data_IF_176375657549
#
_entry.id   IF_176375657549
#
_cell.length_a   1.000
_cell.length_b   1.000
_cell.length_c   1.000
_cell.angle_alpha   90.00
_cell.angle_beta   90.00
_cell.angle_gamma   90.00
#
_symmetry.space_group_name_H-M   'P 1'
#
loop_
_entity.id
_entity.type
_entity.pdbx_description
1 polymer ?
#
# COMPACT_ATOMS: atom_id res chain seq x y z
N UNK A 1 63.86 -15.01 14.77
CA UNK A 1 64.72 -14.38 16.88
C UNK A 1 63.15 -13.85 16.75
N UNK A 2 62.11 -14.22 18.06
CA UNK A 2 61.02 -13.86 18.52
C UNK A 2 59.91 -14.47 17.51
N UNK A 3 58.60 -15.31 17.74
CA UNK A 3 57.57 -15.51 19.25
C UNK A 3 57.12 -16.85 19.41
N UNK A 4 57.08 -16.80 20.57
CA UNK A 4 56.61 -18.33 21.48
C UNK A 4 55.04 -17.98 21.87
N UNK A 5 54.50 -19.89 21.08
CA UNK A 5 53.58 -19.91 22.00
C UNK A 5 53.34 -20.74 23.65
N UNK A 6 52.15 -20.29 23.80
CA UNK A 6 51.65 -20.90 24.86
C UNK A 6 49.66 -20.11 25.15
N UNK A 7 48.72 -20.96 24.72
CA UNK A 7 48.33 -22.56 26.16
C UNK A 7 47.56 -21.27 27.31
N UNK A 8 46.45 -21.48 27.31
CA UNK A 8 46.07 -21.26 28.79
C UNK A 8 44.27 -22.17 28.82
N UNK A 9 44.48 -23.41 29.29
CA UNK A 9 43.05 -23.94 30.12
C UNK A 9 42.71 -22.83 31.12
N UNK A 10 41.26 -23.14 30.85
CA UNK A 10 40.43 -22.98 32.08
C UNK A 10 39.39 -23.74 31.96
N UNK A 11 38.70 -23.98 33.76
CA UNK A 11 37.69 -25.10 33.58
C UNK A 11 36.45 -25.02 33.90
N UNK A 12 35.71 -26.25 33.71
CA UNK A 12 34.59 -26.35 33.84
C UNK A 12 33.86 -25.78 35.84
N UNK A 13 32.71 -25.04 35.98
CA UNK A 13 31.87 -24.80 37.28
C UNK A 13 30.79 -24.72 36.85
N UNK A 14 30.16 -25.63 37.15
CA UNK A 14 28.57 -25.60 36.73
C UNK A 14 27.26 -24.81 37.48
N UNK A 15 26.65 -24.39 37.15
CA UNK A 15 25.48 -23.92 38.40
C UNK A 15 24.07 -23.68 37.58
N UNK A 16 22.98 -24.52 37.79
CA UNK A 16 21.41 -24.89 37.57
C UNK A 16 20.90 -23.55 36.80
N UNK A 17 20.84 -23.72 35.87
CA UNK A 17 19.24 -22.45 34.94
C UNK A 17 17.61 -23.64 35.07
N UNK A 18 17.25 -23.57 36.04
CA UNK A 18 15.93 -24.01 36.62
C UNK A 18 15.08 -23.13 35.47
N UNK A 19 14.44 -23.80 34.55
CA UNK A 19 13.34 -22.96 33.62
C UNK A 19 12.27 -22.43 34.38
N UNK A 20 11.33 -21.77 34.18
CA UNK A 20 10.58 -21.13 34.80
C UNK A 20 9.82 -20.85 32.91
N UNK A 21 8.81 -21.01 32.55
CA UNK A 21 7.86 -20.89 31.20
C UNK A 21 6.85 -19.98 31.84
N UNK A 22 6.35 -19.23 30.89
CA UNK A 22 5.03 -18.56 30.45
C UNK A 22 5.20 -17.29 31.18
N UNK A 23 5.43 -15.84 30.94
CA UNK A 23 4.58 -14.56 31.26
C UNK A 23 4.16 -14.32 29.78
N UNK A 24 2.70 -15.42 29.41
CA UNK A 24 2.19 -14.09 28.18
C UNK A 24 1.61 -13.36 28.14
N UNK A 25 2.45 -11.92 28.17
CA UNK A 25 1.09 -10.63 28.25
C UNK A 25 0.17 -10.91 27.56
N UNK A 26 -0.92 -11.11 28.10
CA UNK A 26 -2.11 -11.13 27.22
C UNK A 26 -2.58 -9.90 26.83
N UNK A 27 -3.09 -9.56 25.22
CA UNK A 27 -3.34 -8.62 24.75
C UNK A 27 -4.98 -8.07 24.49
N UNK A 28 -5.17 -7.90 25.89
CA UNK A 28 -6.38 -7.87 26.30
C UNK A 28 -7.18 -6.07 26.75
N UNK A 29 -5.76 -5.37 26.53
CA UNK A 29 -6.60 -4.26 27.07
C UNK A 29 -6.21 -3.14 25.78
N UNK A 30 -6.65 -3.69 25.01
CA UNK A 30 -6.66 -2.31 23.76
C UNK A 30 -8.15 -1.96 23.79
N UNK A 31 -8.57 -1.29 24.62
CA UNK A 31 -10.30 -0.77 24.72
C UNK A 31 -10.75 0.00 23.48
N UNK A 32 -11.11 -0.34 22.75
CA UNK A 32 -11.88 -0.24 21.04
C UNK A 32 -12.12 1.22 21.36
N UNK A 33 -12.86 1.21 22.53
CA UNK A 33 -13.62 2.66 22.45
C UNK A 33 -12.62 3.62 22.87
N UNK A 34 -11.22 3.44 22.85
CA UNK A 34 -10.88 4.91 22.89
C UNK A 34 -9.54 5.24 22.19
N UNK A 35 -9.13 4.24 20.61
CA UNK A 35 -8.84 5.20 19.79
C UNK A 35 -9.83 6.06 18.95
N UNK A 36 -10.68 6.94 19.14
CA UNK A 36 -12.19 7.48 18.95
C UNK A 36 -12.22 8.99 19.82
N UNK A 37 -11.57 9.23 20.42
CA UNK A 37 -11.66 10.11 21.80
C UNK A 37 -10.23 11.14 22.36
N UNK A 38 -9.75 11.44 21.06
CA UNK A 38 -8.78 12.65 21.69
C UNK A 38 -7.74 13.85 20.50
N UNK A 39 -8.56 13.65 19.29
CA UNK A 39 -8.08 14.62 18.34
C UNK A 39 -8.57 16.36 19.18
N UNK A 40 -7.08 16.68 19.51
CA UNK A 40 -7.15 18.04 19.73
C UNK A 40 -7.36 18.82 18.53
N UNK A 41 -8.50 19.81 18.50
CA UNK A 41 -8.71 20.89 17.38
C UNK A 41 -7.56 20.94 16.35
N UNK A 42 -7.03 20.59 15.30
CA UNK A 42 -6.19 21.50 14.60
C UNK A 42 -6.61 22.26 14.45
N UNK A 43 -5.70 23.88 14.82
CA UNK A 43 -6.25 24.90 14.31
C UNK A 43 -5.76 24.70 12.41
N UNK A 44 -6.94 24.23 11.85
CA UNK A 44 -7.31 24.46 10.36
C UNK A 44 -6.80 25.99 10.03
N UNK A 45 -4.66 26.27 10.01
CA UNK A 45 -4.41 26.60 8.85
C UNK A 45 -4.74 26.07 7.43
N UNK A 46 -5.96 26.27 6.58
CA UNK A 46 -5.97 25.61 5.51
C UNK A 46 -5.12 26.31 4.64
N UNK A 47 -3.73 25.53 4.95
CA UNK A 47 -2.62 25.64 3.55
C UNK A 47 -2.96 25.25 2.62
N UNK A 48 -3.55 25.81 1.28
CA UNK A 48 -3.86 25.40 0.14
C UNK A 48 -2.61 26.21 -0.89
N UNK A 49 -2.18 25.30 -1.57
CA UNK A 49 -1.09 25.35 -2.69
C UNK A 49 -1.87 26.05 -3.89
N UNK A 50 -1.41 27.03 -4.26
CA UNK A 50 -2.08 27.63 -5.68
C UNK A 50 -1.26 27.17 -6.76
N UNK A 51 -1.70 26.48 -7.18
CA UNK A 51 -0.48 25.90 -8.67
C UNK A 51 -1.29 26.61 -10.33
N UNK A 52 -0.45 27.67 -10.30
CA UNK A 52 -0.25 28.63 -11.55
C UNK A 52 0.78 28.89 -12.02
N UNK A 53 0.56 29.15 -13.61
CA UNK A 53 1.30 29.96 -14.79
C UNK A 53 2.45 30.28 -13.82
N UNK A 54 4.01 30.47 -14.37
CA UNK A 54 4.87 31.45 -13.97
C UNK A 54 5.03 32.96 -14.01
N UNK A 55 4.89 33.68 -13.08
CA UNK A 55 5.40 34.89 -13.95
C UNK A 55 6.94 35.51 -13.88
N UNK A 56 7.09 37.29 -14.76
CA UNK A 56 8.19 37.11 -14.90
C UNK A 56 9.08 37.51 -13.45
N UNK A 57 8.93 37.33 -12.51
CA UNK A 57 9.38 37.35 -10.91
C UNK A 57 9.90 35.72 -10.43
N UNK A 58 9.06 34.66 -10.69
CA UNK A 58 9.22 33.23 -10.18
C UNK A 58 10.44 32.19 -10.92
N UNK A 59 11.45 33.12 -11.47
CA UNK A 59 12.45 31.80 -12.03
C UNK A 59 13.03 30.98 -11.79
N UNK A 60 13.53 30.84 -10.15
CA UNK A 60 13.93 30.06 -9.53
C UNK A 60 12.65 29.23 -9.03
N UNK A 61 11.48 29.34 -9.07
CA UNK A 61 10.64 28.40 -8.55
C UNK A 61 10.15 27.82 -9.87
N UNK A 62 10.08 27.98 -10.76
CA UNK A 62 9.30 26.93 -12.10
C UNK A 62 9.75 26.02 -12.27
N UNK A 63 8.50 25.24 -12.28
CA UNK A 63 8.25 23.62 -13.06
C UNK A 63 7.96 23.12 -14.21
N UNK A 64 7.95 22.26 -14.85
CA UNK A 64 6.85 21.74 -16.01
C UNK A 64 5.98 20.48 -15.84
N UNK A 65 5.00 20.00 -16.03
CA UNK A 65 4.92 18.77 -15.54
C UNK A 65 4.54 18.16 -16.94
N UNK A 66 4.87 16.77 -16.31
CA UNK A 66 4.77 15.51 -17.25
C UNK A 66 3.79 14.26 -17.10
N UNK A 67 3.31 13.87 -17.41
CA UNK A 67 2.59 13.01 -17.90
C UNK A 67 3.25 11.47 -17.19
N UNK A 68 3.26 10.84 -16.08
CA UNK A 68 3.97 10.27 -15.08
C UNK A 68 2.99 8.79 -15.44
N UNK A 69 1.97 8.92 -14.96
CA UNK A 69 1.08 7.56 -15.06
C UNK A 69 -0.50 7.61 -14.84
N UNK A 70 -1.35 6.71 -15.16
CA UNK A 70 -2.73 6.46 -15.16
C UNK A 70 -3.31 5.38 -14.77
N UNK A 71 -4.04 5.95 -13.51
CA UNK A 71 -5.11 4.28 -13.54
C UNK A 71 -6.49 4.24 -13.38
N UNK A 72 -7.20 3.74 -13.13
CA UNK A 72 -8.39 3.54 -13.35
C UNK A 72 -9.40 5.18 -13.27
N UNK A 73 -9.32 5.36 -11.79
CA UNK A 73 -9.27 6.61 -10.58
C UNK A 73 -8.71 8.16 -11.64
N UNK A 74 -7.46 7.98 -11.13
CA UNK A 74 -6.47 9.18 -11.35
C UNK A 74 -5.57 9.30 -12.41
N UNK A 75 -5.20 10.30 -12.76
CA UNK A 75 -3.77 10.53 -13.47
C UNK A 75 -2.69 11.03 -12.35
N UNK A 76 -1.75 10.88 -12.34
CA UNK A 76 -0.02 11.37 -11.91
C UNK A 76 0.61 11.76 -12.90
N UNK A 77 1.03 13.22 -12.45
CA UNK A 77 2.13 14.37 -13.47
C UNK A 77 3.22 14.30 -12.45
N UNK A 78 4.43 14.23 -13.03
CA UNK A 78 5.67 14.48 -12.42
C UNK A 78 5.94 15.84 -12.80
N UNK A 79 6.93 15.98 -12.14
CA UNK A 79 7.17 17.92 -11.90
C UNK A 79 8.63 17.29 -12.63
N UNK A 80 9.47 18.51 -13.86
CA UNK A 80 10.49 18.63 -14.41
C UNK A 80 11.13 19.98 -14.28
N UNK A 81 12.52 20.43 -13.83
CA UNK A 81 13.06 21.68 -13.50
C UNK A 81 12.70 22.18 -14.81
N UNK A 82 12.02 23.77 -14.91
CA UNK A 82 12.47 24.07 -16.49
C UNK A 82 13.94 24.67 -16.97
N UNK A 83 14.30 24.28 -18.16
CA UNK A 83 15.44 24.18 -18.70
C UNK A 83 15.53 25.90 -19.23
N UNK A 84 16.32 26.66 -18.29
CA UNK A 84 16.93 28.25 -18.96
C UNK A 84 17.00 28.70 -19.99
N UNK A 85 17.60 27.83 -20.73
CA UNK A 85 17.59 26.92 -22.23
C UNK A 85 16.89 27.38 -23.55
N UNK A 86 15.93 26.60 -23.08
CA UNK A 86 14.67 26.77 -23.79
C UNK A 86 13.95 27.64 -23.70
N UNK A 87 13.52 28.09 -25.32
CA UNK A 87 12.62 29.28 -24.94
C UNK A 87 11.28 28.99 -24.64
N UNK A 88 11.00 30.07 -23.70
CA UNK A 88 9.72 29.91 -22.65
C UNK A 88 8.43 29.34 -23.35
N UNK A 89 8.12 29.65 -25.04
CA UNK A 89 6.90 28.69 -25.97
C UNK A 89 6.59 27.58 -25.43
N UNK A 90 7.77 26.67 -25.72
CA UNK A 90 8.07 25.46 -26.01
C UNK A 90 7.80 24.33 -24.81
N UNK A 91 8.02 25.11 -23.49
CA UNK A 91 7.84 24.57 -22.14
C UNK A 91 6.60 25.78 -21.19
N UNK A 92 5.68 25.22 -21.18
CA UNK A 92 4.56 26.28 -20.12
C UNK A 92 5.03 26.03 -18.53
N UNK A 93 6.02 26.80 -17.87
CA UNK A 93 6.63 27.17 -16.67
C UNK A 93 5.13 27.51 -15.89
N UNK A 94 5.53 26.70 -14.97
CA UNK A 94 3.98 27.13 -13.59
C UNK A 94 4.98 26.98 -12.51
N UNK A 95 4.17 27.25 -11.70
CA UNK A 95 4.89 27.14 -9.65
C UNK A 95 3.96 27.35 -9.04
N UNK A 96 4.23 26.55 -7.59
CA UNK A 96 3.01 26.62 -6.34
C UNK A 96 3.09 27.33 -5.75
N UNK A 97 2.00 28.32 -5.45
CA UNK A 97 1.95 29.59 -4.03
C UNK A 97 1.81 29.12 -3.47
N UNK A 98 1.86 29.37 -1.78
CA UNK A 98 1.39 28.98 -0.47
C UNK A 98 0.16 30.35 -0.35
N UNK A 99 -0.30 30.12 0.72
CA UNK A 99 -1.44 31.29 1.43
C UNK A 99 -0.55 32.37 1.24
N UNK A 100 0.62 33.35 1.76
CA UNK A 100 1.51 34.02 1.58
C UNK A 100 1.76 34.59 0.50
N UNK A 101 1.84 34.10 -1.05
CA UNK A 101 2.67 34.13 -1.60
C UNK A 101 3.86 33.69 -2.25
N UNK A 102 4.46 32.92 -1.17
CA UNK A 102 5.45 32.91 -1.35
C UNK A 102 5.64 31.13 -2.10
N UNK A 103 6.55 30.82 -3.37
CA UNK A 103 6.68 30.32 -4.09
C UNK A 103 7.54 29.37 -3.08
N UNK A 104 7.09 27.68 -3.61
CA UNK A 104 7.48 26.49 -3.40
C UNK A 104 8.69 26.35 -3.88
N UNK A 105 10.14 26.49 -3.52
CA UNK A 105 11.41 25.63 -4.46
C UNK A 105 10.98 24.62 -4.81
N UNK A 106 12.20 25.07 -6.20
CA UNK A 106 12.41 23.93 -6.96
C UNK A 106 12.68 22.05 -6.47
N UNK A 107 13.54 22.70 -5.28
CA UNK A 107 13.93 21.41 -4.88
C UNK A 107 12.77 20.35 -4.16
N UNK A 108 11.79 21.17 -3.66
CA UNK A 108 10.69 20.45 -2.63
C UNK A 108 9.86 19.70 -3.54
N UNK A 109 9.99 20.43 -4.71
CA UNK A 109 8.82 19.78 -5.59
C UNK A 109 9.39 18.64 -6.71
N UNK A 110 10.28 18.83 -6.76
CA UNK A 110 11.38 17.59 -7.52
C UNK A 110 11.19 16.15 -6.54
N UNK A 111 10.82 16.51 -5.24
CA UNK A 111 10.83 15.49 -4.61
C UNK A 111 8.85 15.24 -4.55
N UNK A 112 8.37 15.81 -5.36
CA UNK A 112 6.67 15.38 -5.32
C UNK A 112 6.17 14.95 -6.58
N UNK A 113 5.17 14.43 -6.37
CA UNK A 113 3.87 14.57 -8.03
C UNK A 113 3.07 14.97 -7.81
N UNK A 114 1.97 15.42 -8.38
CA UNK A 114 0.65 15.99 -8.76
C UNK A 114 -0.30 14.77 -8.63
N UNK A 115 -1.17 14.77 -8.20
CA UNK A 115 -2.13 13.23 -8.41
C UNK A 115 -3.83 14.20 -8.89
N UNK A 116 -4.15 13.48 -9.80
CA UNK A 116 -4.96 14.43 -10.08
C UNK A 116 -6.52 13.58 -10.46
N UNK A 117 -7.67 13.47 -9.83
CA UNK A 117 -9.16 12.56 -9.90
C UNK A 117 -9.58 13.01 -11.44
N UNK A 118 -9.97 11.87 -11.94
CA UNK A 118 -10.41 12.30 -13.03
C UNK A 118 -12.23 12.57 -13.04
N UNK A 119 -12.61 12.92 -11.90
CA UNK A 119 -13.94 12.95 -11.47
C UNK A 119 -14.89 12.01 -12.09
N UNK A 120 -14.39 10.61 -11.67
CA UNK A 120 -15.56 9.80 -11.93
C UNK A 120 -16.29 10.25 -10.84
N UNK A 121 -17.82 9.37 -11.11
CA UNK A 121 -19.05 9.44 -10.02
C UNK A 121 -18.64 8.53 -8.86
N UNK A 122 -17.66 7.56 -8.44
CA UNK A 122 -17.31 6.79 -7.51
C UNK A 122 -16.31 7.22 -7.18
N UNK A 123 -15.36 8.15 -7.67
CA UNK A 123 -14.46 8.59 -6.85
C UNK A 123 -13.89 9.71 -6.21
N UNK A 124 -13.60 9.74 -4.97
CA UNK A 124 -13.22 10.92 -4.27
C UNK A 124 -12.58 11.74 -5.29
N UNK A 125 -13.11 13.46 -4.97
CA UNK A 125 -11.97 14.18 -4.94
C UNK A 125 -11.06 14.30 -4.15
N UNK A 126 -9.34 15.33 -4.43
CA UNK A 126 -8.44 15.67 -3.78
C UNK A 126 -8.70 16.26 -2.27
N UNK A 127 -9.81 16.65 -2.08
CA UNK A 127 -10.16 17.18 -0.74
C UNK A 127 -10.72 16.00 0.30
N UNK A 128 -11.77 15.31 -0.26
CA UNK A 128 -12.79 14.15 0.49
C UNK A 128 -11.27 13.36 0.81
N UNK A 129 -10.38 13.02 -0.41
CA UNK A 129 -9.27 12.02 -0.10
C UNK A 129 -8.39 12.50 0.92
N UNK A 130 -8.01 13.85 0.81
CA UNK A 130 -7.12 14.16 2.05
C UNK A 130 -7.51 13.93 3.72
N UNK A 131 -9.02 14.69 3.43
CA UNK A 131 -9.56 14.60 4.98
C UNK A 131 -9.59 13.55 5.49
N UNK A 132 -10.07 12.28 4.71
CA UNK A 132 -10.70 11.00 5.11
C UNK A 132 -9.23 10.10 5.38
N UNK A 133 -8.19 10.52 5.21
CA UNK A 133 -6.63 9.86 5.26
C UNK A 133 -6.71 10.40 6.52
N UNK A 134 -6.43 11.98 6.55
CA UNK A 134 -5.90 12.69 7.72
C UNK A 134 -6.69 12.14 8.98
N UNK A 135 -7.98 12.02 8.76
CA UNK A 135 -9.04 11.47 10.13
C UNK A 135 -9.28 10.17 10.50
N UNK A 136 -9.24 9.34 8.90
CA UNK A 136 -9.22 7.67 9.46
C UNK A 136 -8.40 6.84 9.39
N UNK A 137 -7.55 6.98 8.59
CA UNK A 137 -6.70 6.25 8.13
C UNK A 137 -5.36 6.35 8.91
N UNK A 138 -5.00 7.69 8.77
CA UNK A 138 -3.59 8.19 9.11
C UNK A 138 -2.86 7.97 10.54
N UNK A 139 -4.60 7.98 11.86
CA UNK A 139 -4.32 7.82 12.91
C UNK A 139 -4.33 6.88 13.35
N UNK A 140 -4.83 5.57 13.04
CA UNK A 140 -4.12 4.13 12.54
C UNK A 140 -2.88 3.56 12.61
N UNK A 141 -1.96 4.25 12.23
CA UNK A 141 -0.49 3.89 12.02
C UNK A 141 0.36 4.41 13.03
N UNK A 142 0.72 3.42 13.83
CA UNK A 142 1.83 3.91 14.75
C UNK A 142 2.84 4.90 14.46
N UNK A 143 3.07 5.90 15.54
CA UNK A 143 4.41 7.01 14.83
C UNK A 143 5.52 6.18 14.28
N UNK A 144 6.12 5.11 14.80
CA UNK A 144 7.12 4.50 14.02
C UNK A 144 6.87 4.14 12.30
N UNK A 145 5.84 4.29 12.31
CA UNK A 145 5.52 4.12 10.69
C UNK A 145 4.97 5.00 10.11
N UNK A 146 4.88 6.37 10.33
CA UNK A 146 4.36 8.07 9.72
C UNK A 146 5.26 8.00 8.58
N UNK A 147 6.68 8.11 9.20
CA UNK A 147 7.38 8.44 7.91
C UNK A 147 7.08 7.41 6.38
N UNK A 148 6.69 6.15 6.45
CA UNK A 148 6.04 5.29 5.56
C UNK A 148 4.28 5.68 5.28
N UNK A 149 3.57 6.85 5.39
CA UNK A 149 2.51 7.19 4.79
C UNK A 149 3.11 8.05 3.99
N UNK A 150 2.18 7.98 2.86
CA UNK A 150 2.27 9.53 1.89
C UNK A 150 1.84 11.03 2.60
N UNK A 151 2.67 11.88 2.37
CA UNK A 151 2.68 13.62 2.60
C UNK A 151 1.23 13.67 1.66
N UNK A 152 -0.02 14.48 1.77
CA UNK A 152 -0.91 14.91 1.14
C UNK A 152 -1.40 16.25 0.99
N UNK A 153 -0.70 17.13 0.36
CA UNK A 153 -0.86 18.57 0.27
C UNK A 153 -2.34 18.75 -0.65
N UNK A 154 -3.33 19.62 -0.17
CA UNK A 154 -4.21 20.42 -1.25
C UNK A 154 -3.49 21.33 -2.09
N UNK A 155 -3.87 20.87 -3.57
CA UNK A 155 -3.56 22.01 -4.80
C UNK A 155 -4.51 22.76 -5.63
N UNK A 156 -4.79 23.45 -5.71
CA UNK A 156 -5.80 24.07 -6.44
C UNK A 156 -5.48 24.86 -7.60
N UNK A 157 -5.84 24.48 -8.52
CA UNK A 157 -5.05 24.36 -9.95
C UNK A 157 -5.82 25.89 -10.67
N UNK A 158 -4.83 26.86 -11.13
CA UNK A 158 -5.60 27.53 -11.91
C UNK A 158 -5.99 26.96 -13.51
N UNK A 159 -7.27 27.54 -14.11
CA UNK A 159 -7.30 27.37 -15.33
C UNK A 159 -6.85 27.04 -16.71
N UNK A 160 -5.23 27.47 -16.52
CA UNK A 160 -4.39 27.68 -17.69
C UNK A 160 -3.49 26.36 -16.74
N UNK A 161 -3.81 26.03 -16.09
CA UNK A 161 -2.60 24.76 -15.48
C UNK A 161 -3.01 23.21 -16.07
N UNK A 162 -4.92 23.61 -15.59
CA UNK A 162 -6.04 22.40 -15.96
C UNK A 162 -5.70 22.47 -17.87
N UNK A 163 -5.62 23.38 -18.38
CA UNK A 163 -5.34 23.53 -19.66
C UNK A 163 -3.96 22.49 -20.11
N UNK A 164 -3.14 23.04 -19.32
CA UNK A 164 -1.74 22.47 -19.60
C UNK A 164 -1.88 20.29 -19.49
N UNK A 165 -2.60 20.64 -18.02
CA UNK A 165 -2.29 19.02 -18.07
C UNK A 165 -3.22 17.98 -18.81
N UNK A 166 -4.67 18.63 -19.12
CA UNK A 166 -5.25 18.05 -20.17
C UNK A 166 -4.84 17.67 -21.52
N UNK A 167 -3.56 18.98 -22.00
CA UNK A 167 -3.15 18.57 -23.11
C UNK A 167 -1.93 17.63 -23.16
N UNK A 168 -1.40 17.56 -21.92
CA UNK A 168 -0.69 16.66 -21.29
C UNK A 168 -0.38 15.16 -21.51
N UNK A 169 -1.94 15.05 -20.68
CA UNK A 169 -3.04 13.54 -21.07
C UNK A 169 -3.30 13.40 -22.14
N UNK A 170 -3.69 14.27 -23.19
CA UNK A 170 -4.53 14.14 -24.57
C UNK A 170 -3.03 13.43 -25.33
N UNK A 171 -1.51 13.48 -25.45
CA UNK A 171 -0.66 13.34 -25.74
C UNK A 171 -0.27 11.84 -25.27
N UNK A 172 -0.61 11.29 -24.12
CA UNK A 172 -0.33 10.13 -23.59
C UNK A 172 -0.92 9.22 -23.04
N UNK A 173 -2.28 9.64 -22.94
CA UNK A 173 -3.54 8.49 -22.52
C UNK A 173 -3.97 7.79 -23.99
N UNK A 174 -3.80 6.01 -23.61
CA UNK A 174 -4.33 5.36 -24.70
C UNK A 174 -5.99 4.90 -23.75
N UNK A 175 -6.65 5.41 -23.25
CA UNK A 175 -7.54 5.05 -22.30
C UNK A 175 -8.28 6.17 -22.95
N UNK A 176 -9.90 6.06 -23.57
CA UNK A 176 -10.54 6.91 -24.31
C UNK A 176 -11.05 8.50 -23.03
N UNK A 177 -10.44 8.97 -23.50
CA UNK A 177 -10.06 10.72 -22.30
C UNK A 177 -11.23 11.19 -22.07
N UNK A 178 -11.27 11.30 -21.17
CA UNK A 178 -12.22 12.53 -20.20
C UNK A 178 -11.44 13.72 -19.95
N UNK A 179 -11.40 14.52 -20.37
CA UNK A 179 -10.70 15.67 -19.82
C UNK A 179 -11.18 15.75 -18.50
N UNK A 180 -10.08 15.87 -17.33
CA UNK A 180 -10.05 16.91 -15.90
C UNK A 180 -10.79 17.66 -15.69
N UNK A 181 -11.89 17.17 -15.29
CA UNK A 181 -12.66 18.60 -14.84
C UNK A 181 -12.29 19.91 -14.20
N UNK A 182 -13.00 20.83 -14.10
CA UNK A 182 -13.08 22.82 -13.89
C UNK A 182 -13.29 22.12 -12.65
N UNK A 183 -12.37 22.82 -11.55
CA UNK A 183 -12.67 23.06 -10.16
C UNK A 183 -11.90 21.81 -9.45
N UNK A 184 -11.26 21.01 -10.44
CA UNK A 184 -10.47 19.61 -9.69
C UNK A 184 -9.47 20.60 -8.71
N UNK A 185 -9.26 19.90 -7.27
CA UNK A 185 -8.20 20.40 -6.81
C UNK A 185 -7.42 19.08 -6.67
N UNK A 186 -6.36 18.81 -6.68
CA UNK A 186 -5.05 18.16 -6.75
C UNK A 186 -4.83 17.79 -6.04
N UNK A 187 -3.94 16.53 -5.88
CA UNK A 187 -3.04 16.18 -4.45
C UNK A 187 -1.27 15.92 -4.65
N UNK A 188 -0.59 17.32 -3.64
CA UNK A 188 0.94 17.03 -4.14
C UNK A 188 1.44 15.61 -3.17
N UNK A 189 2.06 14.88 -3.60
CA UNK A 189 2.57 13.56 -2.78
C UNK A 189 3.87 13.34 -2.90
N UNK A 190 4.60 12.36 -2.32
CA UNK A 190 5.98 11.50 -2.73
C UNK A 190 6.07 10.97 -3.83
N UNK A 191 7.06 11.79 -4.46
CA UNK A 191 8.06 10.95 -5.36
C UNK A 191 8.58 9.84 -4.98
N UNK A 192 7.88 8.49 -5.31
CA UNK A 192 8.72 7.46 -5.53
C UNK A 192 8.84 6.90 -6.86
N UNK A 193 8.77 7.44 -7.95
CA UNK A 193 9.59 7.18 -9.15
C UNK A 193 11.04 6.69 -9.19
N UNK A 194 11.57 5.96 -9.96
CA UNK A 194 13.02 5.21 -10.11
C UNK A 194 13.82 6.17 -10.00
N UNK A 195 14.73 6.64 -10.05
CA UNK A 195 15.64 7.67 -10.98
C UNK A 195 16.93 6.99 -11.24
N UNK A 196 17.07 7.16 -12.37
CA UNK A 196 18.19 6.29 -13.54
C UNK A 196 19.06 6.42 -12.67
N UNK A 197 19.74 5.47 -12.71
CA UNK A 197 21.36 5.25 -12.41
C UNK A 197 21.96 4.98 -11.24
N UNK A 198 20.26 5.73 -9.94
CA UNK A 198 20.36 5.88 -8.72
C UNK A 198 19.43 5.15 -7.60
N UNK A 199 18.43 5.30 -7.99
CA UNK A 199 17.55 4.27 -7.27
C UNK A 199 16.51 3.70 -8.75
N UNK A 200 15.65 2.87 -7.98
CA UNK A 200 14.92 1.84 -8.15
C UNK A 200 13.94 1.47 -7.22
N UNK A 201 12.59 1.58 -8.38
CA UNK A 201 10.80 1.87 -7.31
C UNK A 201 10.38 0.29 -7.87
N UNK A 202 10.09 -0.39 -7.01
CA UNK A 202 9.22 -1.34 -7.23
C UNK A 202 7.58 -1.02 -6.57
N UNK A 203 6.38 -1.41 -7.40
CA UNK A 203 5.22 -1.76 -6.20
C UNK A 203 5.26 -2.86 -5.79
N UNK A 204 4.34 -3.15 -4.81
CA UNK A 204 3.76 -4.43 -4.45
C UNK A 204 2.18 -4.03 -3.75
N UNK A 205 1.33 -5.04 -4.45
CA UNK A 205 -0.14 -4.69 -3.45
C UNK A 205 -0.04 -6.02 -2.16
N UNK A 206 0.05 -5.28 -1.15
CA UNK A 206 0.08 -6.45 -0.27
C UNK A 206 -0.68 -7.56 -0.06
N UNK A 207 -2.15 -7.19 -0.21
CA UNK A 207 -3.78 -7.70 -0.63
C UNK A 207 -3.68 -8.20 1.06
N UNK A 208 -4.41 -9.31 1.24
CA UNK A 208 -5.61 -9.94 2.45
C UNK A 208 -3.83 -10.48 3.20
N UNK A 209 -3.21 -9.93 4.18
CA UNK A 209 -2.09 -10.23 5.04
C UNK A 209 -2.40 -11.19 6.34
N UNK A 210 -3.95 -11.49 6.08
CA UNK A 210 -4.73 -12.35 7.42
C UNK A 210 -5.82 -13.38 6.56
N UNK A 211 -6.06 -14.35 6.92
CA UNK A 211 -6.82 -15.10 6.12
C UNK A 211 -8.01 -14.74 6.43
N UNK A 212 -9.21 -14.93 5.46
CA UNK A 212 -10.55 -14.23 5.53
C UNK A 212 -11.23 -14.99 6.83
N UNK A 213 -12.25 -13.93 7.50
CA UNK A 213 -13.23 -14.63 8.61
C UNK A 213 -14.22 -15.33 8.23
N UNK A 214 -14.32 -15.41 6.49
CA UNK A 214 -14.99 -15.80 5.90
C UNK A 214 -14.93 -17.35 5.63
N UNK A 215 -13.42 -17.80 5.22
CA UNK A 215 -13.03 -18.91 5.11
C UNK A 215 -13.74 -19.86 5.64
N UNK A 216 -13.62 -20.88 5.10
CA UNK A 216 -14.07 -22.25 5.73
C UNK A 216 -13.45 -22.80 6.70
N UNK A 217 -14.06 -23.34 7.89
CA UNK A 217 -12.78 -23.66 9.27
C UNK A 217 -12.51 -25.63 9.33
N UNK A 218 -13.27 -25.54 8.11
CA UNK A 218 -12.42 -27.07 8.11
C UNK A 218 -11.91 -26.98 6.52
N UNK A 219 -11.22 -28.16 6.35
CA UNK A 219 -10.67 -27.90 4.89
C UNK A 219 -10.26 -27.02 4.00
N UNK A 220 -9.91 -25.82 4.54
CA UNK A 220 -9.07 -24.82 4.09
C UNK A 220 -7.54 -24.93 3.83
N UNK A 221 -7.35 -25.06 2.61
CA UNK A 221 -5.54 -25.18 1.95
C UNK A 221 -5.19 -23.80 1.08
N UNK A 222 -6.44 -22.81 0.86
CA UNK A 222 -6.15 -21.96 -0.05
C UNK A 222 -6.37 -20.50 1.37
N UNK A 223 -4.91 -19.12 1.41
CA UNK A 223 -5.57 -18.03 1.60
C UNK A 223 -6.67 -17.64 0.63
N UNK A 224 -7.45 -16.08 1.24
CA UNK A 224 -8.28 -15.78 0.20
C UNK A 224 -7.84 -14.75 -1.41
N UNK A 225 -6.68 -14.39 -0.90
CA UNK A 225 -5.61 -14.04 -2.02
C UNK A 225 -5.31 -15.16 -3.31
N UNK A 226 -5.11 -16.54 -3.21
CA UNK A 226 -4.69 -17.46 -3.48
C UNK A 226 -6.01 -18.42 -3.69
N UNK A 227 -7.27 -17.98 -3.06
CA UNK A 227 -8.36 -18.73 -3.33
C UNK A 227 -8.51 -17.93 -4.95
N UNK A 228 -9.01 -16.56 -4.76
CA UNK A 228 -8.97 -15.28 -5.87
C UNK A 228 -8.21 -15.53 -7.02
N UNK A 229 -7.35 -16.14 -6.87
CA UNK A 229 -5.93 -15.69 -7.81
C UNK A 229 -6.68 -16.86 -8.77
N UNK A 230 -6.66 -18.22 -8.19
CA UNK A 230 -7.24 -19.73 -8.61
C UNK A 230 -8.71 -19.23 -9.66
N UNK A 231 -9.68 -18.49 -8.91
CA UNK A 231 -10.70 -18.29 -9.57
C UNK A 231 -10.88 -17.37 -10.65
N UNK A 232 -9.91 -16.65 -10.64
CA UNK A 232 -9.51 -15.28 -11.89
C UNK A 232 -8.82 -15.73 -13.01
N UNK A 233 -8.13 -16.62 -12.78
CA UNK A 233 -7.24 -17.19 -13.83
C UNK A 233 -7.36 -18.35 -14.24
N UNK A 234 -8.10 -19.53 -13.74
CA UNK A 234 -8.36 -20.81 -14.28
C UNK A 234 -7.43 -21.47 -14.69
N UNK A 235 -5.69 -21.38 -13.88
CA UNK A 235 -4.41 -22.22 -14.04
C UNK A 235 -3.56 -21.61 -15.55
N UNK A 236 -4.20 -20.60 -16.08
CA UNK A 236 -3.64 -19.67 -17.40
C UNK A 236 -2.06 -19.56 -17.15
N UNK A 237 -1.30 -19.64 -17.63
CA UNK A 237 0.07 -19.87 -17.16
C UNK A 237 0.67 -18.02 -17.49
N UNK A 238 -0.15 -17.44 -17.27
CA UNK A 238 0.10 -15.35 -17.16
C UNK A 238 0.83 -15.63 -15.97
N UNK A 239 1.75 -15.97 -15.79
CA UNK A 239 3.24 -16.49 -14.93
C UNK A 239 3.50 -14.46 -14.19
N UNK A 240 2.61 -13.82 -14.11
CA UNK A 240 3.14 -12.69 -13.17
C UNK A 240 3.57 -12.91 -11.87
N UNK A 241 4.36 -12.18 -11.72
CA UNK A 241 5.37 -12.50 -10.16
C UNK A 241 4.00 -12.49 -8.77
N UNK A 242 4.01 -13.66 -8.51
CA UNK A 242 2.98 -13.47 -7.22
C UNK A 242 3.78 -14.61 -6.02
N UNK A 243 3.49 -13.42 -5.12
CA UNK A 243 4.02 -14.20 -3.49
C UNK A 243 2.45 -14.37 -2.68
N UNK A 244 2.08 -15.47 -2.29
CA UNK A 244 1.22 -15.95 -1.16
C UNK A 244 1.26 -14.25 -0.12
N UNK A 245 0.27 -14.03 0.33
CA UNK A 245 0.19 -12.53 1.15
C UNK A 245 0.93 -13.01 2.14
N UNK A 246 -0.06 -13.79 2.71
CA UNK A 246 0.48 -14.76 4.50
C UNK A 246 2.13 -14.80 4.16
N UNK A 247 2.34 -15.77 3.49
CA UNK A 247 4.53 -15.84 3.36
C UNK A 247 4.99 -14.49 2.89
N UNK A 248 4.33 -13.58 2.50
CA UNK A 248 5.13 -12.39 2.62
C UNK A 248 4.98 -11.53 3.99
N UNK A 249 4.10 -11.59 4.36
CA UNK A 249 3.67 -11.64 5.71
C UNK A 249 4.38 -11.95 6.93
N UNK A 250 4.19 -13.56 6.46
CA UNK A 250 5.77 -14.02 7.53
C UNK A 250 6.90 -14.07 7.29
N UNK A 251 7.33 -12.92 6.19
CA UNK A 251 8.96 -12.89 6.09
C UNK A 251 9.38 -13.97 5.03
N UNK A 252 8.92 -15.24 4.57
CA UNK A 252 9.58 -16.28 3.84
C UNK A 252 10.14 -15.55 2.88
N UNK A 253 11.77 -15.62 3.68
CA UNK A 253 12.94 -15.22 2.67
C UNK A 253 13.22 -16.11 1.21
N UNK A 254 12.35 -17.32 1.32
CA UNK A 254 12.74 -18.26 0.19
C UNK A 254 11.52 -17.99 -1.38
N UNK A 255 10.21 -17.23 -1.01
CA UNK A 255 9.10 -16.96 -1.50
C UNK A 255 9.34 -15.64 -1.97
N UNK A 256 9.60 -15.10 -0.62
CA UNK A 256 9.99 -13.41 -0.83
C UNK A 256 11.02 -13.52 -2.10
N UNK A 257 12.12 -13.49 -1.87
CA UNK A 257 13.16 -13.93 -2.77
C UNK A 257 12.94 -13.54 -4.18
N UNK A 258 12.02 -14.44 -5.12
CA UNK A 258 12.34 -14.49 -6.01
C UNK A 258 11.04 -13.86 -6.69
N UNK A 259 10.18 -13.70 -5.97
CA UNK A 259 9.12 -13.04 -6.28
C UNK A 259 9.80 -11.16 -6.44
N UNK A 260 10.67 -10.86 -5.61
CA UNK A 260 11.13 -9.21 -4.95
C UNK A 260 12.12 -9.44 -6.64
N UNK A 261 12.76 -10.25 -6.78
CA UNK A 261 13.96 -10.58 -8.33
C UNK A 261 12.62 -10.30 -9.45
N UNK A 262 11.92 -10.91 -9.82
CA UNK A 262 10.95 -10.76 -10.73
C UNK A 262 10.01 -9.27 -10.84
N UNK A 263 10.22 -8.80 -9.84
CA UNK A 263 9.50 -7.18 -9.77
C UNK A 263 10.28 -5.96 -9.84
N UNK A 264 12.02 -6.14 -9.70
CA UNK A 264 12.94 -5.72 -10.00
C UNK A 264 13.15 -5.83 -11.49
N UNK A 265 13.17 -7.01 -12.07
CA UNK A 265 13.09 -6.86 -13.55
C UNK A 265 12.05 -6.11 -14.29
N UNK A 266 11.17 -6.36 -13.95
CA UNK A 266 9.78 -5.95 -14.64
C UNK A 266 10.00 -4.34 -14.48
N UNK A 267 10.60 -3.81 -13.60
CA UNK A 267 10.51 -2.33 -13.21
C UNK A 267 12.22 -2.25 -13.96
N UNK A 268 12.87 -2.44 -14.14
CA UNK A 268 14.24 -2.20 -15.14
C UNK A 268 13.71 -2.19 -16.58
N UNK A 269 13.01 -3.44 -17.07
CA UNK A 269 12.55 -3.16 -18.78
C UNK A 269 11.42 -2.07 -18.59
N UNK A 270 10.52 -1.96 -17.65
CA UNK A 270 9.47 -0.93 -17.77
C UNK A 270 10.39 0.79 -18.11
N UNK A 271 11.19 1.05 -17.26
CA UNK A 271 12.06 2.35 -17.01
C UNK A 271 13.17 2.27 -18.05
N UNK A 272 13.02 1.47 -19.36
CA UNK A 272 14.13 1.59 -19.98
C UNK A 272 15.23 1.81 -19.28
N UNK A 273 15.77 1.07 -18.78
CA UNK A 273 16.90 1.14 -17.45
C UNK A 273 17.75 0.19 -18.45
N UNK A 274 18.63 0.12 -18.37
CA UNK A 274 20.03 -0.60 -19.41
C UNK A 274 20.03 -1.91 -18.01
N UNK A 275 20.04 -2.89 -18.40
CA UNK A 275 19.54 -4.24 -17.14
C UNK A 275 21.19 -4.00 -16.56
N UNK A 276 21.18 -3.90 -15.26
CA UNK A 276 22.13 -3.47 -14.47
C UNK A 276 22.29 -4.99 -13.90
N UNK A 277 23.82 -4.80 -13.99
CA UNK A 277 24.79 -5.67 -12.67
C UNK A 277 24.32 -5.70 -11.48
N UNK A 278 23.56 -4.15 -11.28
CA UNK A 278 22.95 -4.41 -9.36
C UNK A 278 21.74 -4.71 -9.22
N UNK A 279 20.84 -6.03 -10.55
CA UNK A 279 19.77 -6.34 -10.42
C UNK A 279 18.90 -7.34 -8.58
N UNK A 280 20.72 -7.98 -8.75
CA UNK A 280 20.51 -8.85 -7.34
C UNK A 280 20.62 -8.41 -6.19
N UNK A 281 21.48 -7.43 -6.16
CA UNK A 281 21.82 -6.52 -4.93
C UNK A 281 20.27 -5.78 -4.52
N UNK A 282 19.63 -5.03 -5.20
CA UNK A 282 18.49 -4.22 -5.15
C UNK A 282 17.95 -5.41 -4.95
N UNK A 283 17.36 -6.73 -5.56
CA UNK A 283 16.23 -7.76 -5.28
C UNK A 283 16.87 -8.03 -3.63
N UNK A 284 18.12 -8.15 -3.49
CA UNK A 284 18.39 -9.09 -1.93
C UNK A 284 17.94 -7.73 -0.61
N UNK A 285 18.32 -6.67 -1.52
CA UNK A 285 18.04 -5.59 -0.10
C UNK A 285 16.89 -5.20 -0.19
N UNK A 286 16.12 -5.20 -1.13
CA UNK A 286 14.33 -5.31 -0.68
C UNK A 286 13.94 -6.80 -0.20
N UNK A 287 14.42 -7.77 -0.36
CA UNK A 287 14.00 -8.53 0.30
C UNK A 287 14.23 -8.87 1.50
N UNK A 288 15.45 -8.43 1.64
CA UNK A 288 15.80 -8.21 3.52
C UNK A 288 14.77 -7.38 3.87
N UNK A 289 14.57 -6.22 3.42
CA UNK A 289 14.05 -5.01 3.69
C UNK A 289 12.66 -5.67 4.19
N UNK A 290 11.68 -6.51 2.83
CA UNK A 290 10.52 -7.44 3.32
C UNK A 290 10.12 -8.45 4.03
N UNK A 291 11.32 -8.99 4.56
CA UNK A 291 11.26 -10.25 5.35
C UNK A 291 12.00 -10.00 6.80
N UNK A 292 12.42 -9.22 7.20
CA UNK A 292 12.90 -8.72 8.34
C UNK A 292 13.18 -7.35 8.76
N UNK A 293 13.35 -6.19 7.89
CA UNK A 293 13.48 -4.45 8.18
C UNK A 293 12.47 -4.06 8.27
N UNK A 294 12.04 -2.78 7.95
CA UNK A 294 10.76 -2.13 8.65
C UNK A 294 9.74 -1.99 7.21
N UNK A 295 10.35 -2.65 5.68
CA UNK A 295 9.17 -3.50 5.25
C UNK A 295 8.27 -4.68 5.96
N UNK A 296 9.08 -5.42 6.27
CA UNK A 296 8.30 -6.49 7.38
C UNK A 296 7.22 -5.89 8.44
N UNK A 297 8.17 -4.80 9.00
CA UNK A 297 7.29 -3.84 10.47
C UNK A 297 5.96 -3.43 9.66
N UNK A 298 5.76 -3.05 8.85
CA UNK A 298 4.54 -2.43 8.12
C UNK A 298 3.84 -3.49 7.88
N UNK A 299 4.19 -4.24 6.93
CA UNK A 299 3.66 -5.41 6.52
C UNK A 299 2.63 -6.33 8.16
N UNK A 300 3.37 -6.78 9.08
CA UNK A 300 2.86 -6.76 10.02
C UNK A 300 1.76 -6.24 10.95
N UNK A 301 1.97 -4.76 11.12
CA UNK A 301 1.31 -3.39 11.69
C UNK A 301 -0.18 -3.80 10.80
N UNK A 302 -0.08 -3.19 9.12
CA UNK A 302 -1.38 -3.54 8.41
C UNK A 302 -2.30 -5.09 8.56
N UNK A 303 -1.42 -6.05 8.70
CA UNK A 303 -1.93 -7.48 9.35
C UNK A 303 -2.50 -7.59 10.28
N UNK A 304 -2.19 -6.48 11.21
CA UNK A 304 -2.86 -6.45 12.87
C UNK A 304 -3.92 -5.36 12.66
N UNK A 305 -4.10 -4.72 11.62
CA UNK A 305 -4.88 -3.02 11.66
C UNK A 305 -6.69 -4.39 10.64
N UNK A 306 -6.17 -5.14 9.14
CA UNK A 306 -6.89 -5.71 8.97
C UNK A 306 -7.62 -6.87 9.86
N UNK A 307 -7.31 -7.59 11.04
CA UNK A 307 -7.39 -8.58 12.13
C UNK A 307 -8.83 -7.78 13.07
N UNK A 308 -8.03 -6.26 13.45
CA UNK A 308 -8.85 -5.46 14.37
C UNK A 308 -9.97 -4.93 13.68
N UNK A 309 -10.08 -4.60 12.44
CA UNK A 309 -10.84 -3.67 11.62
C UNK A 309 -12.08 -4.68 10.94
N UNK A 310 -12.05 -6.07 10.82
CA UNK A 310 -12.60 -6.90 10.29
C UNK A 310 -12.56 -8.64 10.72
N UNK A 311 -13.25 -8.41 12.15
CA UNK A 311 -13.28 -9.50 12.68
C UNK A 311 -14.94 -10.89 12.39
N UNK A 312 -15.28 -10.26 11.10
CA UNK A 312 -16.86 -11.10 11.13
C UNK A 312 -16.87 -11.48 9.79
N UNK A 313 -15.87 -10.70 8.67
CA UNK A 313 -15.58 -11.32 7.54
C UNK A 313 -16.91 -9.93 6.41
N UNK A 314 -16.32 -10.62 5.48
CA UNK A 314 -17.43 -9.36 4.18
C UNK A 314 -18.66 -10.03 4.30
N UNK A 315 -19.10 -11.53 4.01
CA UNK A 315 -19.98 -12.17 4.62
C UNK A 315 -20.62 -12.17 6.15
N UNK A 316 -21.74 -11.70 6.46
CA UNK A 316 -22.57 -12.27 7.64
C UNK A 316 -23.59 -13.07 7.06
N UNK A 317 -22.72 -14.07 8.22
CA UNK A 317 -24.55 -15.10 8.75
C UNK A 317 -25.24 -14.32 9.21
N UNK A 318 -26.53 -13.92 8.45
CA UNK A 318 -27.59 -13.47 9.62
C UNK A 318 -28.51 -14.30 9.48
N UNK A 319 -28.55 -14.88 10.79
CA UNK A 319 -29.61 -15.89 11.54
C UNK A 319 -30.83 -15.66 10.96
N UNK A 320 -31.59 -15.56 9.98
CA UNK A 320 -32.81 -15.34 9.85
C UNK A 320 -34.00 -15.21 10.96
N UNK A 321 -34.07 -15.43 12.34
CA UNK A 321 -34.51 -15.03 13.34
C UNK A 321 -34.32 -13.69 13.74
N UNK A 322 -32.85 -13.92 13.80
CA UNK A 322 -32.19 -12.47 13.94
C UNK A 322 -32.54 -11.70 13.32
N UNK A 323 -32.11 -11.53 11.67
CA UNK A 323 -32.72 -10.61 11.02
C UNK A 323 -34.31 -10.24 11.30
N UNK A 324 -34.99 -11.14 11.20
CA UNK A 324 -36.34 -10.61 11.24
C UNK A 324 -36.33 -9.89 13.00
N UNK A 325 -35.71 -10.19 13.59
CA UNK A 325 -36.24 -9.45 14.85
C UNK A 325 -35.66 -8.12 14.93
N UNK A 326 -34.20 -7.72 14.71
CA UNK A 326 -33.51 -6.73 14.02
C UNK A 326 -34.35 -6.03 13.31
N UNK A 327 -35.19 -6.49 12.33
CA UNK A 327 -36.19 -5.93 11.56
C UNK A 327 -37.03 -5.19 11.97
N UNK A 328 -37.63 -5.87 13.07
CA UNK A 328 -39.02 -5.57 13.89
C UNK A 328 -38.22 -4.53 15.11
N UNK A 329 -37.26 -4.40 15.71
CA UNK A 329 -36.93 -3.87 16.81
C UNK A 329 -36.01 -2.51 15.72
N UNK A 330 -35.91 -2.32 14.50
CA UNK A 330 -35.73 -1.50 14.02
C UNK A 330 -37.05 -0.71 13.47
N UNK A 331 -37.89 -1.09 13.40
CA UNK A 331 -39.56 -0.54 13.70
C UNK A 331 -39.41 0.26 14.77
N UNK A 332 -39.17 0.07 16.17
CA UNK A 332 -39.50 0.10 17.16
C UNK A 332 -38.38 0.86 17.70
N UNK A 333 -37.31 0.96 17.50
CA UNK A 333 -36.23 1.95 18.08
C UNK A 333 -35.07 1.83 17.09
N UNK A 334 -34.58 3.30 16.49
CA UNK A 334 -34.21 3.46 15.30
C UNK A 334 -32.60 3.49 15.85
N UNK A 335 -32.29 4.11 17.07
CA UNK A 335 -31.13 4.94 17.26
C UNK A 335 -29.93 4.19 17.54
N UNK A 336 -30.00 3.09 18.27
CA UNK A 336 -28.98 2.13 18.94
C UNK A 336 -28.38 0.86 18.19
N UNK A 337 -29.56 0.57 16.72
CA UNK A 337 -28.73 -0.38 16.27
C UNK A 337 -28.38 -0.10 14.89
N UNK A 338 -28.68 1.28 14.30
CA UNK A 338 -28.01 1.71 13.38
C UNK A 338 -26.33 2.17 13.64
N UNK A 339 -26.21 2.26 14.75
CA UNK A 339 -24.83 2.98 15.10
C UNK A 339 -23.61 1.30 15.03
N UNK A 340 -24.22 0.71 15.38
CA UNK A 340 -23.11 -1.01 15.61
C UNK A 340 -23.00 -1.59 14.19
N UNK A 341 -24.17 -1.37 13.36
CA UNK A 341 -24.01 -1.82 11.95
C UNK A 341 -23.62 -1.04 10.85
N UNK A 342 -23.47 0.91 11.34
CA UNK A 342 -22.68 1.78 10.70
C UNK A 342 -21.20 1.30 11.17
N UNK A 343 -20.99 1.01 12.35
CA UNK A 343 -19.78 1.39 13.07
C UNK A 343 -18.85 -0.46 11.88
N UNK A 344 -19.89 -1.35 12.49
CA UNK A 344 -19.05 -2.36 11.17
C UNK A 344 -19.06 -2.09 10.00
N UNK A 345 -19.86 -1.85 8.83
CA UNK A 345 -19.71 -1.16 7.79
C UNK A 345 -18.19 -0.47 7.28
N UNK A 346 -18.46 1.10 8.66
CA UNK A 346 -17.24 1.68 8.30
C UNK A 346 -15.88 0.69 8.36
N UNK A 347 -15.29 0.14 9.57
CA UNK A 347 -14.71 -0.60 9.23
C UNK A 347 -14.23 -1.79 8.84
N UNK A 348 -15.42 -2.32 8.10
CA UNK A 348 -15.08 -3.32 6.76
C UNK A 348 -14.12 -2.31 5.66
N UNK A 349 -14.87 -1.27 5.04
CA UNK A 349 -14.20 -0.28 4.36
C UNK A 349 -12.90 0.23 4.52
N UNK A 350 -12.51 0.44 5.78
CA UNK A 350 -11.09 0.65 6.08
C UNK A 350 -10.81 -0.49 6.37
N UNK A 351 -10.80 -1.81 6.88
CA UNK A 351 -10.17 -2.91 6.38
C UNK A 351 -9.72 -2.97 4.85
N UNK A 352 -11.04 -2.93 3.83
CA UNK A 352 -11.04 -3.00 1.99
C UNK A 352 -9.90 -2.21 1.79
N UNK A 353 -9.48 -0.73 2.44
CA UNK A 353 -9.13 -0.08 2.16
C UNK A 353 -7.30 0.03 2.17
N UNK A 354 -7.24 -1.13 3.72
CA UNK A 354 -5.85 -1.52 3.84
C UNK A 354 -5.50 -2.59 3.13
N UNK A 355 -6.32 -3.30 2.50
CA UNK A 355 -6.06 -4.36 1.38
C UNK A 355 -6.32 -4.29 -0.24
N UNK A 356 -6.09 -3.32 0.02
CA UNK A 356 -6.21 -2.92 -1.50
C UNK A 356 -5.18 -1.34 -1.90
N UNK A 357 -4.43 -1.18 -0.88
CA UNK A 357 -2.86 -0.59 -0.86
C UNK A 357 -1.89 -1.23 -1.67
N UNK A 358 -1.26 -0.20 -2.12
CA UNK A 358 0.13 -0.17 -2.68
C UNK A 358 1.24 0.18 -2.15
N UNK A 359 2.30 -0.41 -2.00
CA UNK A 359 3.32 -0.61 -1.00
C UNK A 359 4.41 -0.13 -2.25
N UNK A 360 4.80 1.24 -2.51
CA UNK A 360 5.99 1.75 -2.85
C UNK A 360 7.08 1.70 -2.11
N UNK A 361 8.27 0.77 -2.74
CA UNK A 361 9.70 0.06 -2.53
C UNK A 361 10.79 1.04 -3.04
N UNK A 362 11.65 1.60 -2.48
CA UNK A 362 12.38 2.43 -3.48
C UNK A 362 13.80 1.96 -3.11
N UNK A 363 14.92 1.11 -3.48
CA UNK A 363 16.41 0.90 -2.97
C UNK A 363 17.13 2.08 -3.60
N UNK A 364 17.57 2.69 -3.63
CA UNK A 364 18.88 3.66 -3.43
C UNK A 364 20.43 2.89 -3.28
N UNK A 365 20.89 3.03 -5.23
CA UNK A 365 22.18 2.26 -5.20
C UNK A 365 23.29 2.72 -5.66
N UNK A 366 24.40 2.75 -5.09
CA UNK A 366 25.57 3.29 -5.42
C UNK A 366 26.89 2.47 -5.83
N UNK A 367 27.67 2.75 -6.75
CA UNK A 367 28.74 1.76 -7.04
C UNK A 367 29.86 2.69 -6.69
N UNK A 368 30.54 2.19 -5.47
CA UNK A 368 31.88 2.40 -5.48
C UNK A 368 33.05 2.68 -6.22
N UNK A 369 33.95 3.07 -6.66
CA UNK A 369 35.36 2.69 -7.17
C UNK A 369 35.93 1.97 -7.36
N UNK A 370 35.51 0.94 -8.48
CA UNK A 370 36.63 -0.50 -8.42
C UNK A 370 35.69 -1.73 -7.64
N UNK A 371 34.82 -0.79 -6.87
CA UNK A 371 33.99 -2.13 -6.19
C UNK A 371 32.53 -2.68 -6.60
N UNK A 372 31.93 -3.79 -6.12
CA UNK A 372 30.46 -4.26 -6.16
C UNK A 372 29.28 -3.06 -5.69
N UNK A 373 28.47 -3.07 -6.35
CA UNK A 373 26.88 -1.69 -6.47
C UNK A 373 26.68 -2.39 -5.07
N UNK A 374 26.65 -1.28 -4.41
CA UNK A 374 25.92 -1.52 -2.95
C UNK A 374 24.53 -0.94 -3.11
N UNK A 375 23.43 -1.39 -2.21
CA UNK A 375 22.19 -0.83 -1.64
C UNK A 375 22.43 0.34 -0.39
N UNK A 376 22.36 1.24 -1.10
CA UNK A 376 22.89 2.42 0.98
C UNK A 376 21.35 2.53 1.19
N UNK A 377 20.53 2.63 0.66
CA UNK A 377 18.87 3.04 1.56
C UNK A 377 18.09 1.86 0.73
N UNK A 378 16.93 1.44 1.40
CA UNK A 378 15.40 0.84 1.22
C UNK A 378 14.28 1.59 2.06
N UNK A 379 13.71 2.03 1.30
CA UNK A 379 12.46 3.21 1.96
C UNK A 379 11.42 2.55 0.86
N UNK A 380 10.26 3.27 1.92
CA UNK A 380 8.63 2.57 1.18
C UNK A 380 7.37 3.40 1.90
N UNK A 381 6.60 3.77 0.71
CA UNK A 381 5.36 4.39 1.08
C UNK A 381 4.20 3.75 0.59
N UNK A 382 3.25 3.73 1.33
CA UNK A 382 2.16 3.67 1.42
C UNK A 382 1.19 4.23 0.56
N UNK A 383 0.92 3.78 -0.88
CA UNK A 383 -0.26 5.10 -1.86
C UNK A 383 -1.53 3.82 -1.74
N UNK A 384 -2.75 4.63 -2.27
CA UNK A 384 -4.14 3.99 -2.58
C UNK A 384 -4.72 3.62 -1.57
N UNK A 385 -4.37 4.74 -0.56
CA UNK A 385 -5.45 4.05 0.99
C UNK A 385 -6.86 5.22 0.60
N UNK A 386 -7.02 5.59 -0.68
CA UNK A 386 -8.36 5.98 -0.59
C UNK A 386 -9.73 5.50 0.14
N UNK A 387 -10.40 5.73 1.24
CA UNK A 387 -11.48 5.63 1.84
C UNK A 387 -12.45 4.26 0.56
N UNK A 388 -12.74 3.23 0.89
CA UNK A 388 -13.37 2.68 0.20
C UNK A 388 -14.83 3.05 0.33
N UNK A 389 -16.07 3.33 -0.85
CA UNK A 389 -17.53 3.94 -0.71
C UNK A 389 -18.50 2.54 -0.37
N UNK A 390 -19.15 2.42 0.33
CA UNK A 390 -20.01 1.59 0.43
C UNK A 390 -20.45 0.95 -0.38
N UNK A 391 -21.01 1.69 -1.15
CA UNK A 391 -21.54 1.21 -2.89
C UNK A 391 -20.75 -0.01 -3.28
N UNK A 392 -19.66 -0.38 -2.97
CA UNK A 392 -18.44 -1.66 -2.93
C UNK A 392 -19.07 -3.12 -2.28
N UNK A 393 -20.14 -2.75 -1.29
CA UNK A 393 -20.10 -3.91 -0.45
C UNK A 393 -20.74 -5.11 -1.45
N UNK A 394 -21.92 -4.75 -2.49
CA UNK A 394 -21.97 -6.25 -2.70
C UNK A 394 -20.99 -6.64 -3.63
N UNK A 395 -20.49 -5.96 -4.11
CA UNK A 395 -19.45 -7.12 -5.41
C UNK A 395 -18.44 -7.28 -4.21
N UNK A 396 -18.14 -7.00 -3.19
CA UNK A 396 -17.28 -7.76 -2.13
C UNK A 396 -18.09 -9.03 -1.62
N UNK A 397 -18.96 -8.91 -1.39
CA UNK A 397 -19.88 -10.04 -0.97
C UNK A 397 -20.10 -10.81 -1.97
N UNK A 398 -20.43 -10.76 -3.02
CA UNK A 398 -20.10 -11.82 -4.41
C UNK A 398 -19.53 -12.82 -4.19
N UNK A 399 -18.21 -11.79 -4.71
CA UNK A 399 -16.99 -12.10 -4.60
C UNK A 399 -16.62 -12.98 -3.50
N UNK A 400 -16.98 -12.81 -2.12
CA UNK A 400 -16.70 -13.48 -1.43
C UNK A 400 -17.38 -14.78 -1.06
N UNK A 401 -18.79 -14.69 -1.47
CA UNK A 401 -19.43 -15.98 -1.65
C UNK A 401 -19.32 -16.45 -2.84
N UNK A 402 -19.15 -16.23 -3.79
CA UNK A 402 -18.19 -17.08 -4.82
C UNK A 402 -16.88 -17.74 -4.74
N UNK A 403 -16.03 -17.46 -3.63
CA UNK A 403 -15.04 -17.81 -3.00
C UNK A 403 -15.18 -19.26 -1.87
N UNK A 404 -16.51 -18.91 -1.29
CA UNK A 404 -17.15 -20.46 -0.62
C UNK A 404 -17.90 -21.29 -1.05
N UNK A 405 -19.10 -20.69 -2.09
CA UNK A 405 -20.10 -21.83 -2.88
C UNK A 405 -18.70 -22.70 -3.42
N UNK A 406 -19.51 -23.67 -3.54
CA UNK A 406 -19.26 -25.29 -3.78
C UNK A 406 -18.93 -26.38 -2.96
N UNK A 407 -18.82 -27.25 -3.06
CA UNK A 407 -18.34 -28.58 -1.94
C UNK A 407 -16.86 -28.61 -2.04
N UNK A 408 -15.96 -28.38 -2.63
CA UNK A 408 -14.92 -27.93 -3.67
C UNK A 408 -14.33 -26.48 -3.53
N UNK A 409 -14.84 -25.86 -2.94
CA UNK A 409 -14.82 -24.35 -3.08
C UNK A 409 -13.53 -23.74 -2.97
N UNK A 410 -13.06 -22.09 -3.68
CA UNK A 410 -11.72 -22.15 -4.22
C UNK A 410 -11.10 -22.06 -2.57
N UNK A 411 -11.34 -22.32 -1.66
CA UNK A 411 -10.46 -22.16 -0.37
C UNK A 411 -9.99 -23.68 0.01
N UNK A 412 -10.98 -24.60 -0.43
CA UNK A 412 -10.95 -26.14 -0.25
C UNK A 412 -9.78 -26.74 -1.20
N UNK A 413 -9.54 -27.75 -1.18
CA UNK A 413 -9.39 -28.52 -2.24
C UNK A 413 -10.42 -29.57 -3.02
N UNK A 414 -10.39 -28.88 -4.42
CA UNK A 414 -11.13 -29.50 -5.36
C UNK A 414 -10.58 -30.77 -5.66
N UNK A 415 -11.16 -31.82 -6.28
CA UNK A 415 -11.34 -33.02 -7.02
C UNK A 415 -10.79 -32.71 -8.16
N UNK A 416 -11.15 -31.21 -8.82
CA UNK A 416 -10.77 -30.94 -10.68
C UNK A 416 -9.24 -30.86 -10.27
N UNK A 417 -8.80 -31.40 -10.23
CA UNK A 417 -7.06 -31.91 -10.76
C UNK A 417 -6.46 -30.25 -10.60
N UNK A 418 -6.48 -29.54 -9.76
CA UNK A 418 -5.84 -28.27 -9.60
C UNK A 418 -4.38 -28.39 -8.48
N UNK A 419 -3.45 -28.32 -8.89
CA UNK A 419 -2.13 -28.64 -8.52
C UNK A 419 -2.32 -27.59 -7.47
N UNK A 420 -1.79 -28.23 -6.11
CA UNK A 420 -1.88 -27.05 -4.46
C UNK A 420 -1.35 -25.90 -5.36
N UNK A 421 -1.67 -25.00 -4.71
CA UNK A 421 -0.80 -23.83 -4.69
C UNK A 421 0.42 -24.23 -3.43
N UNK A 422 1.89 -24.64 -3.49
CA UNK A 422 2.29 -25.79 -2.75
C UNK A 422 3.05 -23.95 -2.23
N UNK A 423 3.09 -23.17 -2.29
CA UNK A 423 3.47 -21.82 -1.27
C UNK A 423 2.54 -21.25 -1.18
N UNK A 424 1.26 -21.63 -0.72
CA UNK A 424 0.45 -20.87 0.43
C UNK A 424 0.77 -21.34 1.52
N UNK A 425 1.06 -20.34 2.47
CA UNK A 425 0.93 -20.59 3.84
C UNK A 425 -0.26 -21.43 4.21
N UNK A 426 -1.48 -21.53 4.09
CA UNK A 426 -1.93 -21.89 4.40
C UNK A 426 -2.20 -23.46 4.10
N UNK A 427 -1.51 -23.82 3.13
CA UNK A 427 -1.49 -25.30 3.07
C UNK A 427 -0.59 -25.94 3.38
N UNK A 428 1.00 -24.96 3.59
CA UNK A 428 1.93 -25.32 4.46
C UNK A 428 1.64 -26.15 5.95
N UNK A 429 0.98 -25.23 6.46
CA UNK A 429 0.80 -25.12 8.13
C UNK A 429 -0.80 -26.68 8.05
N UNK A 430 -1.32 -27.18 6.72
CA UNK A 430 -1.97 -28.06 7.16
C UNK A 430 -1.44 -29.45 6.98
N UNK A 431 -0.01 -29.18 6.32
CA UNK A 431 0.75 -30.38 6.08
C UNK A 431 1.58 -30.84 6.77
N UNK A 432 1.81 -29.73 7.79
CA UNK A 432 2.90 -30.00 8.90
C UNK A 432 2.20 -30.40 9.98
N UNK A 433 2.74 -31.90 10.16
CA UNK A 433 1.80 -32.77 11.09
C UNK A 433 1.30 -32.10 12.35
N UNK A 434 -0.30 -32.40 13.15
CA UNK A 434 -0.45 -31.45 13.85
C UNK A 434 0.30 -32.51 15.55
N UNK A 435 1.75 -32.14 15.50
CA UNK A 435 1.63 -32.67 17.12
C UNK A 435 0.63 -33.03 17.72
N UNK A 436 0.40 -33.83 18.16
CA UNK A 436 -0.76 -34.50 18.95
C UNK A 436 -0.63 -34.53 20.32
N UNK A 437 -0.79 -33.64 20.70
CA UNK A 437 -1.27 -32.97 22.07
C UNK A 437 -2.37 -33.92 22.85
#
# INVERSE_FOLDING_TARGET
MASVHTCLDHDFTSANASSNPGRVHSFADIDTRRILTQVPPAMEVNNRILCRPARPGDKFACVSLHYLAEGAANVVFMMRPVDPFIPLSDEEPIVFEDNRGDTHPVANLLGSVLRISKGLQKTLGGEAVKKEFETEIAPMFRPEFEDQLLDLELVELDEAVLSILNRELSKHSHRGTKEIPMGTVGLLMDNMASISGTALTIEIKPKWLAQSPNAPRSDTYRCRTCALRGMRTQFSDDQKAFVCPLQLCAGNKELVGPFVYQKVLDAVHSSHLHILPETEAIAAGITDYLSTGRGHGILVHLRDLQNMLDTQGVVREEDPEIARALKALRQQNLELYEDEQDTYQHNLRLAMTLRDCSLFIRATYEKADGAFWTVSKVESKLGDLDFKSSRKWDDWQETEKALIADWYGWYTFGERGVEPFYDCLIAEQERTPKARR
#
